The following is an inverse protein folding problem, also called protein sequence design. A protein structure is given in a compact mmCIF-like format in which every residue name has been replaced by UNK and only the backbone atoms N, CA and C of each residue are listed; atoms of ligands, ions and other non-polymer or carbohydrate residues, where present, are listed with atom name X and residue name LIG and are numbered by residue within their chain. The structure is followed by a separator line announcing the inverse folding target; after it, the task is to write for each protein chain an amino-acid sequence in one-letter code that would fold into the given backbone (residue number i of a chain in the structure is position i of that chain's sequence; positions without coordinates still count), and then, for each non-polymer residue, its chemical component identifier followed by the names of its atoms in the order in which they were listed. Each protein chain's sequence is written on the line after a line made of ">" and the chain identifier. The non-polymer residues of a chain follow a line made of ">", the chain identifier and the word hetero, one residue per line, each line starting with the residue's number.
data_IF_974564810430
#
_entry.id   IF_974564810430
#
_cell.length_a   1.000
_cell.length_b   1.000
_cell.length_c   1.000
_cell.angle_alpha   90.00
_cell.angle_beta   90.00
_cell.angle_gamma   90.00
#
_symmetry.space_group_name_H-M   'P 1'
#
loop_
_entity.id
_entity.type
_entity.pdbx_description
1 polymer ?
#
# COMPACT_ATOMS: atom_id res chain seq x y z
N UNK A 1 -23.41 -15.89 13.33
CA UNK A 1 -22.34 -15.79 13.71
C UNK A 1 -22.24 -14.95 14.30
N UNK A 2 -20.68 -15.02 15.47
CA UNK A 2 -20.53 -14.20 16.46
C UNK A 2 -19.80 -12.92 15.62
N UNK A 3 -19.93 -11.40 16.36
CA UNK A 3 -19.19 -9.81 15.76
C UNK A 3 -17.86 -10.61 15.97
N UNK A 4 -17.47 -11.58 17.02
CA UNK A 4 -16.19 -11.86 17.03
C UNK A 4 -15.40 -12.75 15.96
N UNK A 5 -15.89 -13.75 15.37
CA UNK A 5 -15.62 -14.47 14.37
C UNK A 5 -15.19 -13.96 13.10
N UNK A 6 -16.41 -13.08 13.01
CA UNK A 6 -16.65 -11.71 12.30
C UNK A 6 -15.10 -11.11 11.80
N UNK A 7 -14.90 -10.91 13.05
CA UNK A 7 -14.19 -9.84 13.00
C UNK A 7 -12.48 -10.12 13.01
N UNK A 8 -12.50 -11.46 13.95
CA UNK A 8 -11.29 -12.38 12.99
C UNK A 8 -10.79 -13.03 12.15
N UNK A 9 -11.86 -13.69 10.95
CA UNK A 9 -12.05 -13.59 10.05
C UNK A 9 -11.50 -12.48 8.97
N UNK A 10 -12.33 -11.16 9.11
CA UNK A 10 -11.53 -9.36 8.63
C UNK A 10 -10.45 -9.59 8.70
N UNK A 11 -9.83 -10.04 10.35
CA UNK A 11 -8.42 -9.45 10.29
C UNK A 11 -7.28 -10.50 9.20
N UNK A 12 -7.61 -11.58 9.17
CA UNK A 12 -7.03 -12.80 8.69
C UNK A 12 -7.26 -11.92 6.91
N UNK A 13 -8.50 -11.66 6.52
CA UNK A 13 -8.30 -11.51 5.43
C UNK A 13 -7.54 -10.08 4.77
N UNK A 14 -7.63 -9.36 5.98
CA UNK A 14 -6.74 -8.27 6.08
C UNK A 14 -5.14 -8.21 5.96
N UNK A 15 -4.79 -9.01 6.52
CA UNK A 15 -3.20 -9.43 6.63
C UNK A 15 -3.24 -10.48 5.82
N UNK A 16 -3.71 -11.22 4.94
CA UNK A 16 -3.13 -12.07 3.81
C UNK A 16 -3.35 -10.88 2.59
N UNK A 17 -3.88 -10.09 1.96
CA UNK A 17 -4.08 -8.54 1.31
C UNK A 17 -2.70 -8.07 1.28
N UNK A 18 -2.71 -7.84 2.80
CA UNK A 18 -1.63 -6.70 3.48
C UNK A 18 -0.04 -7.87 2.49
N UNK A 19 0.21 -9.33 2.76
CA UNK A 19 1.02 -10.30 2.17
C UNK A 19 1.27 -9.83 1.23
N UNK A 20 0.23 -9.87 0.42
CA UNK A 20 0.03 -10.39 -0.68
C UNK A 20 0.15 -9.01 -1.47
N UNK A 21 -0.10 -7.81 -1.39
CA UNK A 21 0.21 -6.40 -1.94
C UNK A 21 2.01 -5.85 -1.19
N UNK A 22 2.65 -6.78 -0.13
CA UNK A 22 3.71 -6.30 0.17
C UNK A 22 4.57 -6.97 -0.62
N UNK A 23 4.39 -8.53 -0.85
CA UNK A 23 4.85 -9.32 -1.72
C UNK A 23 4.80 -8.87 -3.28
N UNK A 24 3.98 -8.30 -3.99
CA UNK A 24 4.03 -8.07 -5.15
C UNK A 24 4.02 -6.16 -5.40
N UNK A 25 4.48 -5.55 -4.07
CA UNK A 25 5.45 -4.12 -4.10
C UNK A 25 6.96 -4.89 -4.39
N UNK A 26 7.44 -5.40 -3.23
CA UNK A 26 8.88 -6.00 -3.19
C UNK A 26 9.14 -6.66 -5.21
N UNK A 27 8.37 -7.64 -5.73
CA UNK A 27 8.40 -8.24 -6.95
C UNK A 27 8.38 -6.89 -7.90
N UNK A 28 8.24 -6.13 -8.02
CA UNK A 28 7.85 -5.03 -8.68
C UNK A 28 8.99 -4.08 -8.70
N UNK A 29 9.73 -3.84 -7.22
CA UNK A 29 11.00 -3.06 -6.89
C UNK A 29 12.34 -3.88 -7.64
N UNK A 30 12.03 -5.21 -7.40
CA UNK A 30 13.28 -6.16 -8.04
C UNK A 30 13.11 -6.20 -9.43
N UNK A 31 12.17 -6.38 -9.95
CA UNK A 31 12.10 -6.68 -11.83
C UNK A 31 11.62 -5.71 -12.18
N UNK A 32 11.56 -4.64 -11.80
CA UNK A 32 11.69 -2.77 -12.48
C UNK A 32 9.82 -3.16 -13.37
N UNK A 33 9.27 -4.18 -13.38
CA UNK A 33 8.16 -4.38 -14.31
C UNK A 33 6.69 -4.00 -13.80
N UNK A 34 6.24 -3.24 -14.58
CA UNK A 34 4.81 -2.57 -13.59
C UNK A 34 3.71 -3.50 -14.57
N UNK A 35 2.50 -3.81 -14.19
CA UNK A 35 1.68 -4.36 -14.83
C UNK A 35 1.56 -3.50 -15.95
N UNK A 36 0.90 -4.14 -17.09
CA UNK A 36 0.92 -3.25 -18.54
C UNK A 36 -0.93 -2.84 -18.02
N UNK A 37 -1.29 -3.19 -17.34
CA UNK A 37 -2.68 -2.89 -16.73
C UNK A 37 -2.79 -1.59 -16.32
N UNK A 38 -2.08 -1.25 -15.67
CA UNK A 38 -1.20 0.09 -14.64
C UNK A 38 -0.70 0.95 -15.71
N UNK A 39 -0.21 0.50 -17.00
CA UNK A 39 0.58 1.67 -17.58
C UNK A 39 -0.24 1.90 -18.70
N UNK A 40 -1.64 2.27 -18.59
CA UNK A 40 -2.52 2.81 -19.68
C UNK A 40 -1.98 3.46 -20.65
N UNK A 41 -2.09 3.21 -21.86
CA UNK A 41 -2.13 4.43 -22.86
C UNK A 41 -1.42 5.53 -23.08
N UNK A 42 0.05 6.01 -22.16
CA UNK A 42 0.44 6.66 -22.15
C UNK A 42 0.96 7.98 -20.84
N UNK A 43 0.96 6.97 -19.65
CA UNK A 43 1.51 7.02 -18.61
C UNK A 43 2.67 6.67 -18.41
N UNK A 44 3.50 7.42 -18.23
CA UNK A 44 4.80 6.43 -17.32
C UNK A 44 4.87 6.75 -15.72
N UNK A 45 4.28 5.63 -15.44
CA UNK A 45 4.45 5.53 -13.88
C UNK A 45 5.56 5.37 -13.46
N UNK A 46 6.15 5.85 -12.40
CA UNK A 46 7.24 5.01 -11.99
C UNK A 46 7.47 4.30 -11.24
N UNK A 47 8.37 3.59 -11.36
CA UNK A 47 8.30 1.80 -10.77
C UNK A 47 8.55 1.74 -9.74
N UNK A 48 9.43 2.71 -9.47
CA UNK A 48 10.26 2.49 -7.85
C UNK A 48 9.25 3.34 -6.82
N UNK A 49 9.10 4.59 -7.46
CA UNK A 49 7.58 4.92 -5.86
C UNK A 49 6.63 4.13 -5.93
N UNK A 50 6.25 3.73 -7.09
CA UNK A 50 4.75 2.67 -7.28
C UNK A 50 5.11 1.48 -6.57
N UNK A 51 5.83 0.71 -6.42
CA UNK A 51 7.15 -0.41 -5.66
C UNK A 51 6.71 -0.40 -3.97
N UNK A 52 7.36 0.68 -4.16
CA UNK A 52 7.33 1.45 -2.50
C UNK A 52 6.05 1.72 -1.84
N UNK A 53 5.00 1.96 -2.76
CA UNK A 53 3.66 2.48 -1.82
C UNK A 53 2.99 1.27 -1.61
N UNK A 54 3.24 0.27 -2.85
CA UNK A 54 2.37 -1.02 -2.43
C UNK A 54 2.89 -1.56 -0.91
N UNK A 55 4.42 -1.66 -0.90
CA UNK A 55 4.86 -2.37 -0.03
C UNK A 55 4.76 -1.84 1.42
N UNK A 56 4.27 -0.30 1.41
CA UNK A 56 4.08 0.56 2.46
C UNK A 56 2.17 0.29 3.04
N UNK A 57 1.61 -0.05 1.76
CA UNK A 57 0.53 -0.51 1.90
C UNK A 57 -0.23 -1.67 2.55
N UNK A 58 1.14 -2.53 2.25
CA UNK A 58 0.67 -3.49 2.52
C UNK A 58 1.71 -3.90 4.06
N UNK A 59 2.54 -3.20 4.56
CA UNK A 59 2.70 -3.32 5.88
C UNK A 59 1.82 -2.51 7.01
N UNK A 60 1.14 -1.24 6.32
CA UNK A 60 -0.15 -0.70 6.55
C UNK A 60 -1.02 -1.58 7.09
N UNK A 61 -1.42 -2.67 6.29
CA UNK A 61 -2.50 -3.91 6.29
C UNK A 61 -2.22 -4.54 7.53
N UNK A 62 -0.48 -5.19 7.63
CA UNK A 62 -0.23 -6.14 8.39
C UNK A 62 -0.34 -5.85 9.48
N UNK A 63 0.42 -4.25 10.10
CA UNK A 63 0.56 -3.76 11.17
C UNK A 63 -1.03 -3.58 11.94
N UNK A 64 -2.29 -3.49 11.16
CA UNK A 64 -3.17 -3.39 11.32
C UNK A 64 -3.82 -4.44 12.04
N UNK A 65 -3.33 -5.34 11.30
CA UNK A 65 -3.95 -6.63 11.67
C UNK A 65 -3.98 -7.35 12.61
N UNK A 66 -2.49 -7.34 12.73
CA UNK A 66 -1.31 -8.07 13.86
C UNK A 66 -1.71 -7.97 15.30
N UNK A 67 -2.17 -6.39 16.25
CA UNK A 67 -2.53 -6.73 17.35
C UNK A 67 -3.43 -7.84 17.96
N UNK A 68 -4.58 -7.77 16.98
CA UNK A 68 -6.15 -8.62 16.82
C UNK A 68 -5.75 -9.88 17.42
N UNK A 69 -4.54 -10.32 16.15
CA UNK A 69 -4.21 -12.02 15.40
C UNK A 69 -3.76 -12.58 16.68
N UNK A 70 -2.57 -11.67 17.07
CA UNK A 70 -1.55 -12.05 17.94
C UNK A 70 -1.96 -11.99 19.88
N UNK A 71 -3.20 -11.53 19.82
CA UNK A 71 -3.51 -11.52 21.27
C UNK A 71 -2.80 -10.12 21.81
N UNK A 72 -2.34 -8.88 21.23
CA UNK A 72 -1.70 -7.97 21.69
C UNK A 72 -2.67 -6.69 22.21
N UNK A 73 -4.02 -7.03 23.27
CA UNK A 73 -4.90 -6.33 23.08
C UNK A 73 -4.21 -5.34 24.24
N UNK A 74 -3.37 -4.85 24.68
CA UNK A 74 -2.90 -3.91 25.88
C UNK A 74 -2.89 -2.90 25.31
N UNK A 75 -2.77 -1.55 25.64
CA UNK A 75 -3.02 0.04 25.16
C UNK A 75 -2.07 0.41 24.55
N UNK A 76 -0.54 0.01 25.35
CA UNK A 76 0.41 0.37 24.75
C UNK A 76 1.12 -0.60 23.17
N UNK A 77 0.46 -1.40 23.10
CA UNK A 77 0.89 -2.25 21.56
C UNK A 77 -0.31 -2.29 20.71
N UNK A 78 -1.57 -1.57 20.83
CA UNK A 78 -2.33 -1.18 20.22
C UNK A 78 -2.16 0.19 19.68
N UNK A 79 -1.32 1.36 20.83
CA UNK A 79 -0.73 2.73 20.74
C UNK A 79 -0.11 2.80 19.37
N UNK A 80 1.11 1.69 19.66
CA UNK A 80 2.48 1.53 18.80
C UNK A 80 1.90 0.65 18.13
N UNK A 81 1.20 0.27 17.31
CA UNK A 81 0.57 -0.22 15.89
C UNK A 81 0.27 0.60 15.03
N UNK A 82 -0.55 1.63 16.16
CA UNK A 82 -2.05 2.53 15.31
C UNK A 82 -1.26 3.65 14.81
N UNK A 83 0.22 4.05 15.64
CA UNK A 83 1.56 4.93 15.14
C UNK A 83 1.59 4.63 13.91
N UNK A 84 2.45 3.01 14.20
CA UNK A 84 3.53 2.75 13.31
C UNK A 84 2.73 2.98 12.10
N UNK A 85 1.17 2.20 11.97
CA UNK A 85 0.55 1.93 10.80
C UNK A 85 0.27 3.09 10.25
N UNK A 86 -0.10 4.38 10.62
CA UNK A 86 -0.39 6.05 10.61
C UNK A 86 1.10 6.42 10.04
N UNK A 87 2.34 5.98 10.51
CA UNK A 87 3.63 5.92 9.64
C UNK A 87 3.48 5.64 8.13
N UNK A 88 3.07 4.07 7.68
CA UNK A 88 3.08 3.50 6.95
C UNK A 88 2.31 3.82 6.05
N UNK A 89 0.98 4.26 6.21
CA UNK A 89 0.11 5.11 5.51
C UNK A 89 0.28 6.25 4.70
N UNK A 90 0.93 7.43 5.77
CA UNK A 90 1.53 8.41 5.47
C UNK A 90 3.06 8.45 4.29
N UNK A 91 3.18 7.56 4.34
CA UNK A 91 4.56 6.87 3.18
C UNK A 91 4.16 6.77 2.04
N UNK A 92 3.20 5.58 2.21
CA UNK A 92 2.61 5.13 0.97
C UNK A 92 1.70 6.00 0.47
N UNK A 93 1.12 7.30 1.08
CA UNK A 93 0.18 8.33 0.59
C UNK A 93 1.06 9.35 -0.67
N UNK A 94 2.44 9.48 0.06
CA UNK A 94 3.25 10.16 -0.70
C UNK A 94 4.11 9.97 -1.38
N UNK A 95 4.03 8.53 -1.45
CA UNK A 95 4.94 7.72 -2.76
C UNK A 95 4.02 7.63 -3.99
N UNK A 96 2.56 7.19 -3.35
CA UNK A 96 1.58 7.28 -4.46
C UNK A 96 1.23 8.76 -5.01
N UNK A 97 1.20 9.61 -4.32
CA UNK A 97 0.91 10.83 -5.03
C UNK A 97 2.40 11.25 -5.66
N UNK A 98 3.96 11.02 -5.45
CA UNK A 98 4.97 11.09 -6.29
C UNK A 98 4.46 10.20 -7.73
N UNK A 99 4.06 8.66 -7.54
CA UNK A 99 3.90 8.03 -8.80
C UNK A 99 2.97 8.73 -9.77
N UNK A 100 2.11 9.48 -9.23
CA UNK A 100 0.66 9.98 -10.07
C UNK A 100 0.78 11.52 -10.41
N UNK A 101 1.52 12.34 -9.96
CA UNK A 101 2.23 13.47 -10.47
C UNK A 101 3.20 13.37 -11.46
N UNK A 102 3.80 12.31 -11.95
CA UNK A 102 4.38 11.94 -12.90
C UNK A 102 3.21 11.41 -14.40
N UNK A 103 2.67 10.78 -13.32
CA UNK A 103 1.12 10.60 -14.70
C UNK A 103 0.25 11.68 -15.36
N UNK A 104 0.42 12.82 -14.94
CA UNK A 104 -0.31 14.35 -15.54
C UNK A 104 0.21 14.17 -16.84
N UNK A 105 -0.46 13.80 -18.04
CA UNK A 105 0.18 14.24 -19.35
C UNK A 105 0.39 15.31 -19.89
N UNK A 106 1.38 15.67 -20.11
CA UNK A 106 2.05 16.97 -20.75
C UNK A 106 0.82 17.41 -21.39
N UNK A 107 -0.08 18.18 -21.03
CA UNK A 107 -1.30 18.58 -22.10
C UNK A 107 -0.43 19.16 -23.65
N UNK A 108 -1.03 18.60 -24.42
CA UNK A 108 -0.51 19.23 -26.07
C UNK A 108 -0.54 20.30 -26.59
N UNK A 109 -0.54 21.58 -25.20
CA UNK A 109 -0.33 22.94 -25.55
C UNK A 109 0.70 23.45 -25.07
N UNK A 110 1.58 22.65 -24.86
CA UNK A 110 3.41 23.18 -25.32
C UNK A 110 4.22 22.47 -26.25
N UNK A 111 2.97 22.17 -27.30
CA UNK A 111 3.38 21.79 -29.03
C UNK A 111 3.28 22.65 -29.90
N UNK A 112 2.83 23.96 -29.44
CA UNK A 112 1.98 25.48 -30.11
C UNK A 112 3.07 26.66 -30.04
N UNK A 113 4.26 26.34 -29.04
CA UNK A 113 4.50 27.79 -28.83
C UNK A 113 6.35 27.41 -29.28
#
# INVERSE_FOLDING_TARGET
>A
MSVHALSVAFSWALLAAGCVMAAHGVHVLMTSRVPRVISGRGGVLQVRPYGWSLLFFGLFAVSTASPRLLGWTDELSLTLFTLLALAFAAVALTLMAKAKKVLKPTTSRDREM
#
